data_IF_562973768218
#
_entry.id   IF_562973768218
#
_cell.length_a   1.000
_cell.length_b   1.000
_cell.length_c   1.000
_cell.angle_alpha   90.00
_cell.angle_beta   90.00
_cell.angle_gamma   90.00
#
_symmetry.space_group_name_H-M   'P 1'
#
loop_
_entity.id
_entity.type
_entity.pdbx_description
1 polymer ?
#
# COMPACT_ATOMS: atom_id res chain seq x y z
N UNK A 1 10.30 5.19 -18.96
CA UNK A 1 10.13 7.00 -17.79
C UNK A 1 9.12 7.81 -17.94
N UNK A 2 8.79 8.60 -16.85
CA UNK A 2 7.36 9.36 -16.81
C UNK A 2 7.67 11.44 -17.11
N UNK A 3 8.78 11.35 -17.67
CA UNK A 3 9.17 12.46 -18.33
C UNK A 3 8.78 13.79 -17.63
N UNK A 4 9.29 13.90 -15.76
CA UNK A 4 8.86 14.16 -15.35
C UNK A 4 9.88 15.54 -15.12
N UNK A 5 9.81 17.37 -14.87
CA UNK A 5 10.85 18.11 -14.79
C UNK A 5 11.82 17.64 -13.91
N UNK A 6 13.22 17.76 -14.38
CA UNK A 6 13.87 17.97 -13.01
C UNK A 6 14.58 19.50 -13.01
N UNK A 7 14.73 19.97 -11.94
CA UNK A 7 15.12 21.45 -11.49
C UNK A 7 17.11 21.08 -10.72
N UNK A 8 18.01 20.85 -12.08
CA UNK A 8 19.28 21.29 -10.44
C UNK A 8 19.23 22.78 -10.29
N UNK A 9 19.49 22.30 -8.79
CA UNK A 9 20.25 23.28 -8.18
C UNK A 9 21.63 23.18 -7.09
N UNK A 10 22.71 24.54 -6.98
CA UNK A 10 22.79 24.88 -6.60
C UNK A 10 22.90 24.63 -4.68
N UNK A 11 23.52 23.98 -4.07
CA UNK A 11 23.21 24.11 -2.15
C UNK A 11 23.37 24.75 -1.48
N UNK A 12 24.90 25.53 -2.46
CA UNK A 12 25.22 26.60 -2.04
C UNK A 12 24.59 27.74 -2.04
N UNK A 13 23.77 27.95 -2.68
CA UNK A 13 22.59 29.10 -3.27
C UNK A 13 21.37 29.03 -2.22
N UNK A 14 21.06 29.11 -0.99
CA UNK A 14 19.31 29.23 -0.11
C UNK A 14 18.48 29.44 -1.56
N UNK A 15 18.06 30.37 -1.34
CA UNK A 15 17.52 31.25 -2.13
C UNK A 15 16.96 30.57 -3.83
N UNK A 16 17.49 30.26 -4.34
CA UNK A 16 17.79 30.20 -5.92
C UNK A 16 17.33 28.46 -5.61
N UNK A 17 17.22 27.79 -3.83
CA UNK A 17 17.01 26.13 -3.61
C UNK A 17 15.61 26.20 -3.13
N UNK A 18 14.88 27.49 -2.77
CA UNK A 18 13.87 27.87 -2.32
C UNK A 18 12.82 28.49 -3.66
N UNK A 19 13.33 29.15 -4.21
CA UNK A 19 12.91 29.48 -5.20
C UNK A 19 12.66 28.33 -6.02
N UNK A 20 13.47 27.39 -6.83
CA UNK A 20 13.08 26.00 -7.28
C UNK A 20 12.05 25.17 -6.53
N UNK A 21 12.22 25.11 -5.33
CA UNK A 21 11.15 24.83 -4.21
C UNK A 21 9.69 25.14 -4.47
N UNK A 22 9.26 26.44 -4.68
CA UNK A 22 8.20 27.06 -5.09
C UNK A 22 7.60 26.65 -6.52
N UNK A 23 8.92 27.36 -7.59
CA UNK A 23 8.55 26.20 -8.63
C UNK A 23 7.84 24.67 -8.84
N UNK A 24 8.72 24.06 -8.42
CA UNK A 24 8.46 22.43 -8.57
C UNK A 24 6.94 22.05 -7.37
N UNK A 25 6.49 23.20 -6.51
CA UNK A 25 5.36 23.16 -5.58
C UNK A 25 4.43 23.51 -6.51
N UNK A 26 4.37 24.37 -7.28
CA UNK A 26 3.56 24.64 -8.31
C UNK A 26 3.14 23.86 -9.41
N UNK A 27 4.62 23.41 -10.13
CA UNK A 27 4.25 22.50 -10.98
C UNK A 27 3.32 20.97 -10.59
N UNK A 28 3.21 20.54 -9.12
CA UNK A 28 2.76 19.52 -8.53
C UNK A 28 1.11 19.93 -8.33
N UNK A 29 1.06 21.00 -7.85
CA UNK A 29 -0.11 21.53 -7.78
C UNK A 29 -1.35 21.59 -9.01
N UNK A 30 -0.39 22.51 -10.24
CA UNK A 30 -1.20 22.78 -11.75
C UNK A 30 -1.51 21.62 -12.34
N UNK A 31 -0.01 20.22 -11.99
CA UNK A 31 -0.59 19.43 -13.18
C UNK A 31 -0.82 18.01 -12.89
N UNK A 32 -0.67 17.86 -11.25
CA UNK A 32 -0.94 16.69 -11.19
C UNK A 32 -0.04 15.30 -11.22
N UNK A 33 1.50 16.16 -11.30
CA UNK A 33 2.44 15.01 -12.12
C UNK A 33 3.66 15.08 -10.85
N UNK A 34 4.29 14.36 -11.22
CA UNK A 34 5.88 14.39 -10.39
C UNK A 34 6.97 14.83 -10.82
N UNK A 35 7.79 15.90 -10.10
CA UNK A 35 8.86 17.03 -10.32
C UNK A 35 10.00 16.52 -9.13
N UNK A 36 10.94 16.38 -9.85
CA UNK A 36 12.36 16.58 -8.77
C UNK A 36 13.41 17.56 -8.94
N UNK A 37 13.52 17.82 -7.64
CA UNK A 37 15.00 18.62 -7.44
C UNK A 37 16.27 18.14 -7.27
N UNK A 38 17.04 18.30 -8.03
CA UNK A 38 18.49 17.77 -7.73
C UNK A 38 19.31 18.67 -7.08
N UNK A 39 19.43 19.17 -5.67
CA UNK A 39 19.36 19.75 -5.32
C UNK A 39 21.16 19.43 -5.16
N UNK A 40 22.18 19.52 -5.87
CA UNK A 40 23.48 19.35 -5.72
C UNK A 40 24.31 20.15 -4.49
N UNK A 41 24.81 19.09 -3.85
CA UNK A 41 25.79 19.65 -2.57
C UNK A 41 26.93 18.40 -2.55
N UNK A 42 27.27 18.49 -1.05
CA UNK A 42 29.01 17.70 -0.74
C UNK A 42 28.46 17.26 0.92
N UNK A 43 28.81 16.44 0.92
CA UNK A 43 29.07 15.20 2.10
C UNK A 43 30.20 16.19 3.14
N UNK A 44 29.83 16.43 3.75
CA UNK A 44 31.30 17.16 5.25
C UNK A 44 31.77 16.50 5.29
N UNK A 45 31.60 15.15 5.94
CA UNK A 45 32.13 14.02 6.41
C UNK A 45 32.21 12.26 5.84
N UNK A 46 32.90 11.66 6.77
CA UNK A 46 32.24 10.39 5.65
C UNK A 46 30.85 9.58 5.39
N UNK A 47 31.45 8.18 4.81
CA UNK A 47 29.57 7.77 5.28
C UNK A 47 28.60 7.91 6.25
N UNK A 48 29.47 7.77 7.38
CA UNK A 48 29.30 8.27 8.64
C UNK A 48 30.52 9.15 9.41
N UNK A 49 30.05 9.64 10.61
CA UNK A 49 30.82 10.36 11.24
C UNK A 49 32.35 9.48 11.63
N UNK A 50 32.48 8.39 11.38
CA UNK A 50 33.99 7.49 12.15
C UNK A 50 34.56 7.19 10.57
N UNK A 51 33.91 7.14 9.51
CA UNK A 51 34.34 6.71 8.26
C UNK A 51 35.78 7.68 7.55
N UNK A 52 36.66 7.35 6.80
CA UNK A 52 37.83 8.12 6.66
C UNK A 52 37.28 8.37 5.08
N UNK A 53 37.17 9.28 4.25
CA UNK A 53 36.52 9.31 3.08
C UNK A 53 38.12 9.87 2.02
N UNK A 54 39.02 9.55 2.78
CA UNK A 54 40.35 10.29 1.66
C UNK A 54 40.74 9.21 1.45
N UNK A 55 41.03 8.18 1.92
CA UNK A 55 41.08 6.32 1.34
C UNK A 55 40.55 6.16 0.36
N UNK A 56 39.57 7.02 -0.17
CA UNK A 56 38.81 7.13 -1.63
C UNK A 56 38.25 8.30 -2.45
N UNK A 57 37.98 9.06 -2.07
CA UNK A 57 37.85 10.02 -2.32
C UNK A 57 38.96 11.56 -1.71
N UNK A 58 40.08 11.39 -2.14
CA UNK A 58 41.14 12.37 -1.78
C UNK A 58 41.31 13.90 -2.45
N UNK A 59 40.81 13.75 -3.60
CA UNK A 59 40.48 14.98 -4.68
C UNK A 59 39.42 16.17 -4.04
N UNK A 60 38.33 14.67 -4.00
CA UNK A 60 37.08 15.85 -3.59
C UNK A 60 36.98 16.35 -1.96
N UNK A 61 37.22 15.33 -1.44
CA UNK A 61 37.47 16.13 0.44
C UNK A 61 38.72 16.99 0.50
N UNK A 62 39.56 17.22 -0.15
CA UNK A 62 40.51 18.34 -0.15
C UNK A 62 39.93 19.80 -0.44
N UNK A 63 39.01 19.53 -1.34
CA UNK A 63 38.16 20.67 -1.42
C UNK A 63 36.95 20.89 -0.42
N UNK A 64 36.30 20.20 -0.14
CA UNK A 64 35.49 19.96 0.58
C UNK A 64 35.40 20.47 2.24
N UNK A 65 36.98 20.33 2.62
CA UNK A 65 37.86 20.81 3.49
C UNK A 65 38.04 21.72 3.77
N UNK A 66 38.10 22.83 2.44
CA UNK A 66 38.46 24.22 2.21
C UNK A 66 37.33 24.76 2.44
N UNK A 67 36.09 24.33 1.91
CA UNK A 67 34.98 25.33 1.44
C UNK A 67 34.60 26.02 3.58
N UNK A 68 34.17 26.46 3.36
CA UNK A 68 33.61 26.96 4.57
C UNK A 68 32.32 27.11 5.42
N UNK A 69 31.45 26.00 4.20
CA UNK A 69 30.12 25.30 4.52
C UNK A 69 29.35 26.50 3.63
N UNK A 70 27.96 25.88 3.21
CA UNK A 70 26.62 26.78 2.91
C UNK A 70 26.27 28.13 4.29
N UNK A 71 25.93 27.35 5.14
CA UNK A 71 25.61 28.45 6.06
C UNK A 71 26.12 29.71 6.56
N UNK A 72 27.77 29.37 6.39
CA UNK A 72 28.52 30.65 6.72
C UNK A 72 29.10 31.28 5.31
N UNK A 73 28.46 31.04 4.01
CA UNK A 73 28.92 31.49 3.22
C UNK A 73 27.64 32.25 2.82
N UNK A 74 26.71 31.89 2.95
CA UNK A 74 25.23 32.67 3.13
C UNK A 74 24.95 33.61 4.35
N UNK A 75 25.60 33.19 5.03
CA UNK A 75 25.79 34.59 6.06
C UNK A 75 26.48 35.39 5.57
N UNK A 76 27.79 35.51 5.15
CA UNK A 76 28.48 36.02 4.46
C UNK A 76 27.75 37.05 3.44
N UNK A 77 27.26 36.78 2.84
CA UNK A 77 26.84 37.21 1.52
C UNK A 77 25.89 38.27 2.31
N UNK A 78 24.97 37.69 3.75
CA UNK A 78 24.24 38.94 4.02
C UNK A 78 24.50 40.06 4.36
N UNK A 79 25.88 39.70 5.16
CA UNK A 79 26.41 40.47 5.56
C UNK A 79 26.41 41.44 5.04
N UNK A 80 27.61 41.16 3.78
CA UNK A 80 28.16 41.92 2.56
C UNK A 80 26.70 42.96 2.16
N UNK A 81 26.16 42.51 2.19
CA UNK A 81 24.22 43.06 1.63
C UNK A 81 23.83 43.82 2.64
N UNK A 82 24.09 44.03 3.49
CA UNK A 82 23.54 44.63 5.03
C UNK A 82 22.58 44.33 5.64
N UNK A 83 22.24 43.11 5.45
CA UNK A 83 20.50 41.97 5.73
C UNK A 83 20.53 42.41 7.37
N UNK A 84 22.04 41.64 7.92
CA UNK A 84 22.42 41.03 9.10
C UNK A 84 23.98 41.58 9.07
N UNK A 85 24.44 41.52 10.49
CA UNK A 85 25.60 42.17 11.31
C UNK A 85 26.42 40.57 11.69
N UNK A 86 27.46 40.80 11.57
CA UNK A 86 28.20 39.49 11.81
C UNK A 86 28.15 39.29 13.12
N UNK A 87 28.03 40.15 14.16
CA UNK A 87 27.67 39.81 15.55
C UNK A 87 26.23 39.29 15.85
N UNK A 88 25.26 39.19 14.53
CA UNK A 88 23.90 39.10 14.76
C UNK A 88 24.01 37.47 14.38
N UNK A 89 24.80 37.13 13.01
CA UNK A 89 24.83 35.77 12.48
C UNK A 89 25.46 34.95 13.62
N UNK A 90 26.70 35.14 14.06
CA UNK A 90 26.96 34.81 15.70
C UNK A 90 26.37 34.56 16.90
N UNK A 91 25.65 35.20 16.99
CA UNK A 91 24.39 35.30 17.95
C UNK A 91 23.50 34.50 17.78
N UNK A 92 23.04 33.89 16.62
CA UNK A 92 22.01 32.97 16.00
C UNK A 92 22.90 31.91 16.17
N UNK A 93 23.96 31.63 16.35
CA UNK A 93 24.42 30.19 16.42
C UNK A 93 24.81 29.86 17.45
N UNK A 94 25.14 31.14 18.42
CA UNK A 94 24.97 30.43 20.01
C UNK A 94 23.81 30.39 20.76
N UNK A 95 22.64 31.00 20.15
CA UNK A 95 21.17 30.65 20.69
C UNK A 95 20.77 29.55 20.27
N UNK A 96 21.09 28.95 18.99
CA UNK A 96 20.70 27.83 18.42
C UNK A 96 21.45 26.30 20.09
N UNK A 97 22.82 26.87 20.19
CA UNK A 97 23.66 25.84 21.19
C UNK A 97 22.30 26.13 22.42
N UNK A 98 22.58 26.86 22.92
CA UNK A 98 22.27 27.32 23.92
C UNK A 98 20.92 26.16 24.38
N UNK A 99 19.51 26.99 23.29
CA UNK A 99 18.94 25.67 23.22
C UNK A 99 19.29 24.44 23.51
N UNK A 100 20.07 24.14 22.47
CA UNK A 100 20.14 22.61 22.66
C UNK A 100 21.04 21.70 24.26
N UNK A 101 21.35 22.61 24.49
CA UNK A 101 22.17 22.65 25.83
C UNK A 101 21.08 22.32 26.92
N UNK A 102 20.01 23.33 26.44
CA UNK A 102 18.93 23.28 27.43
C UNK A 102 18.04 21.91 27.47
N UNK A 103 17.85 21.07 26.03
CA UNK A 103 17.18 20.34 25.81
C UNK A 103 16.11 20.98 25.22
N UNK A 104 15.64 22.05 25.02
CA UNK A 104 14.78 23.01 23.99
C UNK A 104 15.12 23.04 22.19
N UNK A 105 14.21 22.84 21.92
CA UNK A 105 13.97 22.80 20.21
C UNK A 105 13.67 24.40 20.26
N UNK A 106 14.61 25.31 19.48
CA UNK A 106 14.28 26.87 19.11
C UNK A 106 13.42 26.62 18.09
N UNK A 107 12.93 25.56 17.56
CA UNK A 107 12.18 25.82 16.24
C UNK A 107 11.23 24.38 16.37
N UNK A 108 9.88 25.33 16.76
CA UNK A 108 8.55 24.27 17.06
C UNK A 108 7.55 24.49 15.43
N UNK A 109 8.04 23.16 14.71
CA UNK A 109 7.18 22.76 13.57
C UNK A 109 6.13 22.05 13.68
N UNK A 110 5.73 21.84 15.17
CA UNK A 110 4.62 21.46 15.20
C UNK A 110 3.58 22.34 15.80
N UNK A 111 2.01 22.23 14.89
CA UNK A 111 1.28 22.61 15.24
C UNK A 111 0.88 22.54 16.69
N UNK A 112 0.78 22.51 17.60
CA UNK A 112 0.49 21.77 19.00
C UNK A 112 -1.12 21.04 18.68
N UNK A 113 -2.18 21.64 18.30
CA UNK A 113 -3.50 21.39 18.21
C UNK A 113 -3.74 21.22 16.66
N UNK A 114 -2.83 20.91 15.66
CA UNK A 114 -3.57 20.42 14.59
C UNK A 114 -3.92 18.81 13.93
N UNK A 115 -5.25 18.57 14.39
CA UNK A 115 -5.49 17.40 14.08
C UNK A 115 -5.78 17.40 12.50
N UNK A 116 -5.08 16.65 11.41
CA UNK A 116 -5.30 16.32 10.37
C UNK A 116 -6.50 15.84 9.93
N UNK A 117 -7.45 16.51 9.39
CA UNK A 117 -8.60 15.53 8.74
C UNK A 117 -8.58 13.82 8.57
N UNK A 118 -7.91 13.47 7.63
CA UNK A 118 -7.36 12.23 7.48
C UNK A 118 -6.48 11.66 8.20
N UNK A 119 -6.49 12.24 9.77
CA UNK A 119 -5.18 11.46 10.38
C UNK A 119 -5.88 10.00 10.94
N UNK A 120 -5.10 9.14 10.71
CA UNK A 120 -5.03 7.49 10.95
C UNK A 120 -5.08 7.03 12.35
N UNK A 121 -6.61 6.77 12.73
CA UNK A 121 -7.06 6.12 14.25
C UNK A 121 -6.54 4.76 13.74
N UNK A 122 -5.66 4.52 14.96
CA UNK A 122 -6.08 3.15 15.34
C UNK A 122 -6.17 2.52 16.48
N UNK A 123 -6.99 3.84 17.25
CA UNK A 123 -7.05 3.39 18.60
C UNK A 123 -8.30 2.28 18.59
N UNK A 124 -8.79 1.85 17.81
CA UNK A 124 -9.73 0.52 17.78
C UNK A 124 -8.97 -0.91 18.22
N UNK A 125 -8.16 -0.62 17.25
CA UNK A 125 -7.39 -1.69 17.48
C UNK A 125 -6.17 -2.23 18.47
N UNK A 126 -6.03 -2.68 19.82
CA UNK A 126 -5.53 -2.27 21.06
C UNK A 126 -4.63 -3.41 20.84
N UNK A 127 -3.68 -3.53 21.17
CA UNK A 127 -2.08 -4.19 21.23
C UNK A 127 -2.17 -5.70 22.38
N UNK A 128 -3.09 -5.41 23.19
CA UNK A 128 -3.57 -6.30 24.37
C UNK A 128 -4.56 -7.21 24.44
N UNK A 129 -4.94 -6.86 22.94
CA UNK A 129 -6.30 -8.28 22.95
C UNK A 129 -5.46 -9.47 22.01
N UNK A 130 -6.08 -11.00 22.76
CA UNK A 130 -5.10 -12.14 22.33
C UNK A 130 -5.48 -12.28 20.53
N UNK A 131 -4.52 -12.76 19.95
CA UNK A 131 -4.64 -12.65 18.60
C UNK A 131 -5.72 -14.26 18.64
N UNK A 132 -6.03 -14.95 19.15
CA UNK A 132 -7.41 -16.08 19.34
C UNK A 132 -8.37 -15.24 19.45
N UNK A 133 -8.91 -14.24 19.80
CA UNK A 133 -9.95 -13.33 19.81
C UNK A 133 -10.93 -13.60 18.88
N UNK A 134 -11.94 -14.29 19.33
CA UNK A 134 -13.03 -14.83 18.40
C UNK A 134 -13.63 -13.89 17.59
N UNK A 135 -14.52 -13.77 16.24
CA UNK A 135 -14.86 -12.83 15.12
C UNK A 135 -16.52 -13.86 14.87
N UNK A 136 -17.14 -13.57 14.76
CA UNK A 136 -18.55 -13.88 14.53
C UNK A 136 -18.65 -13.38 12.84
N UNK A 137 -18.10 -13.91 12.27
CA UNK A 137 -18.48 -14.08 10.56
C UNK A 137 -19.23 -14.54 10.23
N UNK A 138 -19.89 -15.21 10.54
CA UNK A 138 -21.53 -16.16 10.17
C UNK A 138 -22.37 -14.92 9.62
N UNK A 139 -23.20 -15.38 8.66
CA UNK A 139 -24.17 -14.63 7.79
C UNK A 139 -25.44 -15.38 8.17
N UNK A 140 -26.57 -14.34 8.20
CA UNK A 140 -28.06 -15.26 7.86
C UNK A 140 -27.92 -15.61 6.70
N UNK A 141 -28.71 -16.76 6.54
CA UNK A 141 -28.95 -17.34 4.65
C UNK A 141 -29.87 -16.16 3.89
N UNK A 142 -30.82 -15.88 4.53
CA UNK A 142 -31.55 -14.31 3.60
C UNK A 142 -30.65 -13.75 3.21
N UNK A 143 -29.84 -13.13 4.11
CA UNK A 143 -28.78 -11.90 3.90
C UNK A 143 -27.87 -12.29 2.58
N UNK A 144 -27.17 -13.62 2.42
CA UNK A 144 -26.12 -13.84 1.88
C UNK A 144 -26.97 -14.35 0.48
N UNK A 145 -28.18 -14.88 0.32
CA UNK A 145 -29.00 -14.80 -1.00
C UNK A 145 -29.41 -13.48 -1.40
N UNK A 146 -29.53 -12.69 -1.05
CA UNK A 146 -29.83 -10.71 -1.86
C UNK A 146 -28.54 -10.68 -2.07
N UNK A 147 -27.34 -10.61 -1.34
CA UNK A 147 -25.75 -10.52 -1.63
C UNK A 147 -25.46 -11.39 -2.83
N UNK A 148 -25.92 -12.37 -3.01
CA UNK A 148 -25.69 -13.30 -4.12
C UNK A 148 -26.65 -13.13 -5.85
N UNK A 149 -27.88 -12.50 -5.29
CA UNK A 149 -28.85 -11.58 -6.42
C UNK A 149 -28.20 -10.44 -7.20
N UNK A 150 -27.56 -9.59 -6.14
CA UNK A 150 -27.25 -8.37 -6.41
C UNK A 150 -25.41 -8.62 -7.09
N UNK A 151 -24.89 -9.31 -6.79
CA UNK A 151 -23.71 -9.90 -7.28
C UNK A 151 -23.76 -10.32 -8.49
N UNK A 152 -25.04 -11.20 -8.72
CA UNK A 152 -25.52 -11.85 -9.76
C UNK A 152 -26.49 -10.95 -11.33
N UNK A 153 -26.54 -9.60 -10.63
CA UNK A 153 -27.68 -8.49 -11.66
C UNK A 153 -26.49 -8.17 -12.43
N UNK A 154 -27.41 -8.59 -13.45
CA UNK A 154 -26.62 -7.83 -15.39
C UNK A 154 -27.57 -6.30 -15.17
N UNK A 155 -26.46 -5.40 -15.80
CA UNK A 155 -27.51 -3.79 -15.80
C UNK A 155 -28.16 -4.49 -16.99
N UNK A 156 -29.38 -3.48 -17.18
CA UNK A 156 -29.94 -4.03 -18.77
C UNK A 156 -29.15 -3.25 -19.94
N UNK A 157 -29.40 -3.96 -21.43
CA UNK A 157 -28.64 -3.65 -22.30
C UNK A 157 -27.07 -3.85 -22.44
N UNK A 158 -26.47 -4.87 -21.36
CA UNK A 158 -25.35 -5.43 -21.37
C UNK A 158 -24.99 -6.83 -21.71
N UNK A 159 -23.88 -6.78 -22.72
CA UNK A 159 -23.90 -7.99 -23.53
C UNK A 159 -22.38 -8.60 -23.07
N UNK A 160 -22.76 -9.15 -21.81
CA UNK A 160 -21.63 -10.48 -21.25
C UNK A 160 -21.30 -11.58 -22.18
N UNK A 161 -19.88 -11.75 -22.46
CA UNK A 161 -19.14 -12.70 -22.98
C UNK A 161 -20.13 -14.25 -22.20
N UNK A 162 -20.31 -14.93 -23.36
CA UNK A 162 -20.85 -16.41 -23.35
C UNK A 162 -20.31 -17.31 -22.01
N UNK A 163 -19.28 -17.41 -22.10
CA UNK A 163 -18.37 -17.82 -20.92
C UNK A 163 -18.52 -17.00 -19.60
N UNK A 164 -18.60 -16.10 -19.44
CA UNK A 164 -19.02 -14.95 -18.02
C UNK A 164 -19.92 -15.25 -17.73
N UNK A 165 -21.47 -15.63 -18.91
CA UNK A 165 -22.85 -14.92 -18.37
C UNK A 165 -22.92 -16.86 -17.78
N UNK A 166 -22.55 -17.92 -18.49
CA UNK A 166 -22.36 -18.54 -17.67
C UNK A 166 -21.63 -19.20 -16.43
N UNK A 167 -20.83 -18.36 -15.64
CA UNK A 167 -20.30 -18.08 -14.24
C UNK A 167 -21.43 -17.18 -13.86
N UNK A 168 -21.87 -15.93 -14.22
CA UNK A 168 -22.54 -15.87 -13.21
C UNK A 168 -24.27 -16.05 -12.91
N UNK A 169 -24.75 -17.24 -14.38
CA UNK A 169 -26.10 -18.10 -14.21
C UNK A 169 -25.73 -19.05 -12.98
N UNK A 170 -24.40 -19.67 -12.87
CA UNK A 170 -23.93 -20.31 -12.28
C UNK A 170 -23.94 -20.14 -10.36
N UNK A 171 -23.50 -18.85 -10.44
CA UNK A 171 -23.43 -17.90 -9.14
C UNK A 171 -24.18 -17.86 -8.41
N UNK A 172 -25.53 -17.56 -9.54
CA UNK A 172 -26.94 -17.43 -9.28
C UNK A 172 -27.67 -18.29 -8.94
N UNK A 173 -27.51 -19.28 -9.20
CA UNK A 173 -27.94 -20.71 -9.00
C UNK A 173 -27.63 -21.48 -7.34
N UNK A 174 -25.87 -21.23 -7.24
CA UNK A 174 -25.28 -21.21 -5.99
C UNK A 174 -26.11 -20.05 -4.74
N UNK A 175 -26.38 -19.11 -5.37
CA UNK A 175 -26.84 -17.97 -4.46
C UNK A 175 -28.07 -18.94 -3.95
N UNK A 176 -28.72 -19.34 -4.75
CA UNK A 176 -30.75 -19.88 -4.85
C UNK A 176 -30.31 -21.22 -3.70
N UNK A 177 -28.99 -22.03 -4.06
CA UNK A 177 -29.18 -23.21 -2.94
C UNK A 177 -28.98 -24.10 -4.30
N UNK A 178 -29.27 -23.95 -5.43
CA UNK A 178 -29.46 -25.17 -6.29
C UNK A 178 -28.28 -25.95 -6.59
N UNK A 179 -27.09 -25.25 -6.47
CA UNK A 179 -25.75 -25.28 -6.50
C UNK A 179 -24.85 -24.78 -5.56
N UNK A 180 -23.53 -25.80 -5.15
CA UNK A 180 -22.55 -25.67 -4.11
C UNK A 180 -21.80 -24.71 -4.28
N UNK A 181 -21.32 -23.66 -3.67
CA UNK A 181 -20.86 -22.61 -3.78
C UNK A 181 -19.57 -22.62 -3.98
N UNK A 182 -18.56 -22.24 -5.03
CA UNK A 182 -17.44 -22.41 -5.79
C UNK A 182 -16.38 -21.33 -4.73
N UNK A 183 -15.50 -20.94 -4.60
CA UNK A 183 -14.51 -20.24 -4.53
C UNK A 183 -14.45 -18.61 -4.51
N UNK A 184 -14.92 -18.33 -6.44
CA UNK A 184 -14.71 -16.96 -6.70
C UNK A 184 -16.31 -16.15 -5.73
N UNK A 185 -17.66 -17.62 -5.90
CA UNK A 185 -18.42 -16.82 -5.39
C UNK A 185 -18.36 -16.26 -3.74
N UNK A 186 -17.63 -17.49 -2.78
CA UNK A 186 -17.49 -17.10 -1.58
C UNK A 186 -16.59 -15.92 -1.07
N UNK A 187 -15.88 -15.97 -2.62
CA UNK A 187 -14.87 -14.86 -2.58
C UNK A 187 -15.88 -13.37 -2.64
N UNK A 188 -16.29 -13.50 -3.28
CA UNK A 188 -17.00 -11.99 -3.48
C UNK A 188 -18.26 -11.73 -2.43
N UNK A 189 -19.11 -13.20 -2.03
CA UNK A 189 -19.74 -12.75 -1.07
C UNK A 189 -19.14 -11.91 0.22
N UNK A 190 -17.86 -12.33 0.52
CA UNK A 190 -17.21 -12.02 1.45
C UNK A 190 -17.03 -10.34 1.60
N UNK A 191 -16.49 -9.93 0.32
CA UNK A 191 -16.04 -8.62 -0.12
C UNK A 191 -17.68 -7.58 -0.09
N UNK A 192 -18.90 -8.50 -0.77
CA UNK A 192 -20.22 -8.32 -0.56
C UNK A 192 -20.49 -7.67 0.61
N UNK A 193 -20.35 -8.44 1.57
CA UNK A 193 -20.84 -8.61 2.97
C UNK A 193 -20.37 -7.51 3.53
N UNK A 194 -18.94 -6.81 3.33
CA UNK A 194 -17.75 -6.25 4.14
C UNK A 194 -18.34 -5.02 3.82
N UNK A 195 -18.50 -4.69 2.62
CA UNK A 195 -19.00 -3.30 2.15
C UNK A 195 -19.88 -2.80 3.03
N UNK A 196 -21.17 -3.69 2.67
CA UNK A 196 -22.56 -3.62 3.57
C UNK A 196 -22.34 -3.35 4.21
N UNK A 197 -21.11 -3.76 5.38
CA UNK A 197 -20.90 -3.82 7.03
C UNK A 197 -19.81 -2.11 7.24
N UNK A 198 -20.28 -1.37 6.10
CA UNK A 198 -19.31 -0.36 6.09
C UNK A 198 -17.44 -0.73 5.95
N UNK A 199 -17.19 -1.86 5.55
CA UNK A 199 -15.34 -1.94 5.58
C UNK A 199 -15.57 -1.43 3.98
N UNK A 200 -14.39 -0.67 3.44
CA UNK A 200 -14.11 -0.88 2.08
C UNK A 200 -12.78 -1.89 1.73
N UNK A 201 -13.09 -2.24 0.31
CA UNK A 201 -12.18 -3.64 0.38
C UNK A 201 -11.57 -2.92 -1.40
N UNK A 202 -10.19 -3.10 -1.35
CA UNK A 202 -9.34 -2.69 -2.15
C UNK A 202 -8.82 -4.14 -2.72
N UNK A 203 -8.68 -4.35 -3.43
CA UNK A 203 -7.78 -5.69 -4.33
C UNK A 203 -6.80 -4.67 -5.47
N UNK A 204 -5.46 -5.62 -5.10
CA UNK A 204 -4.59 -4.74 -6.29
C UNK A 204 -3.90 -6.34 -6.84
N UNK A 205 -3.17 -6.22 -7.79
CA UNK A 205 -2.60 -7.41 -8.45
C UNK A 205 -3.02 -7.55 -9.99
N UNK A 206 -2.20 -8.18 -10.77
CA UNK A 206 -2.12 -8.19 -12.00
C UNK A 206 -3.38 -8.98 -12.44
N UNK A 207 -3.99 -9.19 -13.57
CA UNK A 207 -5.17 -9.28 -13.72
C UNK A 207 -6.52 -9.70 -12.85
N UNK A 208 -5.99 -9.20 -11.58
CA UNK A 208 -6.72 -9.61 -10.26
C UNK A 208 -8.10 -9.23 -10.86
N UNK A 209 -9.18 -8.16 -11.70
CA UNK A 209 -10.16 -8.10 -11.97
C UNK A 209 -11.12 -9.23 -12.66
N UNK A 210 -10.42 -9.91 -13.20
CA UNK A 210 -10.87 -10.89 -14.13
C UNK A 210 -10.68 -12.31 -13.15
N UNK A 211 -9.05 -12.33 -12.49
CA UNK A 211 -8.82 -13.29 -11.84
C UNK A 211 -7.74 -14.00 -12.97
N UNK A 212 -6.35 -14.25 -12.44
CA UNK A 212 -5.62 -15.08 -13.45
C UNK A 212 -5.88 -16.42 -13.81
N UNK A 213 -6.82 -17.18 -12.82
CA UNK A 213 -7.18 -17.94 -13.42
C UNK A 213 -8.72 -18.35 -13.91
N UNK A 214 -9.72 -17.20 -13.93
CA UNK A 214 -10.58 -16.60 -14.67
C UNK A 214 -11.86 -17.43 -13.50
N UNK A 215 -11.38 -16.86 -11.95
CA UNK A 215 -12.29 -17.76 -11.32
C UNK A 215 -13.28 -16.20 -10.56
N UNK A 216 -12.39 -15.02 -10.88
CA UNK A 216 -12.70 -13.91 -10.07
C UNK A 216 -14.29 -12.94 -10.42
N UNK A 217 -13.90 -12.58 -11.97
CA UNK A 217 -15.28 -12.07 -12.38
C UNK A 217 -15.05 -10.87 -11.58
N UNK A 218 -14.72 -10.20 -11.02
CA UNK A 218 -15.30 -8.73 -10.56
C UNK A 218 -15.47 -7.41 -11.38
N UNK A 219 -14.72 -7.53 -11.97
CA UNK A 219 -15.02 -6.47 -13.40
C UNK A 219 -15.49 -7.17 -14.62
N UNK A 220 -16.86 -6.44 -15.21
CA UNK A 220 -17.34 -7.23 -16.41
C UNK A 220 -16.92 -6.39 -17.62
N UNK A 221 -17.15 -6.72 -18.57
CA UNK A 221 -16.73 -5.61 -19.83
C UNK A 221 -17.96 -5.83 -20.77
N UNK A 222 -18.66 -5.18 -21.39
CA UNK A 222 -19.52 -5.49 -22.22
C UNK A 222 -18.88 -5.53 -23.57
N UNK A 223 -19.21 -6.78 -24.59
CA UNK A 223 -18.63 -7.35 -25.63
C UNK A 223 -19.46 -6.23 -26.87
N UNK A 224 -19.82 -5.27 -26.34
CA UNK A 224 -20.51 -3.99 -27.47
C UNK A 224 -19.94 -3.05 -27.32
N UNK A 225 -18.33 -2.56 -26.16
CA UNK A 225 -17.90 -1.55 -25.67
C UNK A 225 -17.30 -1.19 -27.15
N UNK A 226 -16.89 0.27 -26.88
CA UNK A 226 -16.69 0.82 -28.87
C UNK A 226 -15.20 1.45 -27.70
N UNK A 227 -14.91 1.69 -26.44
CA UNK A 227 -13.75 2.24 -26.32
C UNK A 227 -12.77 1.31 -24.81
N UNK A 228 -11.64 1.41 -24.91
CA UNK A 228 -11.14 0.70 -24.20
C UNK A 228 -11.44 0.90 -22.73
N UNK A 229 -11.67 2.02 -22.35
CA UNK A 229 -11.83 2.90 -20.58
C UNK A 229 -13.30 2.59 -20.45
N UNK A 230 -14.14 2.38 -21.15
CA UNK A 230 -15.58 2.20 -20.95
C UNK A 230 -16.18 1.14 -20.77
N UNK A 231 -17.41 1.10 -20.94
CA UNK A 231 -18.16 0.39 -20.58
C UNK A 231 -18.08 -1.01 -19.88
N UNK A 232 -17.36 -1.14 -18.59
CA UNK A 232 -16.76 -2.01 -17.82
C UNK A 232 -17.93 -1.67 -16.46
N UNK A 233 -18.39 -3.01 -15.58
CA UNK A 233 -19.29 -3.17 -14.95
C UNK A 233 -18.96 -3.76 -13.69
N UNK A 234 -18.42 -3.25 -12.67
CA UNK A 234 -17.79 -3.96 -11.41
C UNK A 234 -19.18 -4.28 -10.19
N UNK A 235 -19.87 -5.79 -10.31
CA UNK A 235 -21.55 -5.44 -9.74
C UNK A 235 -20.64 -4.98 -7.86
N UNK A 236 -19.66 -4.99 -6.82
CA UNK A 236 -19.26 -5.44 -6.40
C UNK A 236 -19.35 -3.88 -6.29
N UNK A 237 -19.57 -2.71 -6.83
CA UNK A 237 -19.64 -1.05 -6.43
C UNK A 237 -21.51 -1.17 -6.74
N UNK A 238 -22.00 -1.90 -6.53
CA UNK A 238 -24.02 -1.59 -6.47
C UNK A 238 -24.50 -2.56 -5.40
N UNK A 239 -23.81 -2.97 -4.67
CA UNK A 239 -24.71 -4.04 -3.25
C UNK A 239 -25.74 -3.21 -3.25
N UNK A 240 -25.33 -1.78 -2.46
CA UNK A 240 -26.24 -1.01 -1.58
C UNK A 240 -26.32 0.13 -1.80
N UNK A 241 -27.28 0.97 -1.48
CA UNK A 241 -26.73 2.54 -1.76
C UNK A 241 -25.75 2.99 -0.81
N UNK A 242 -25.71 2.56 0.40
CA UNK A 242 -25.62 2.93 1.34
C UNK A 242 -23.79 2.34 1.91
N UNK A 243 -23.13 1.64 0.94
CA UNK A 243 -22.07 0.43 1.00
C UNK A 243 -20.68 1.13 1.00
N UNK A 244 -19.57 0.77 1.62
CA UNK A 244 -18.30 1.33 1.56
C UNK A 244 -17.99 0.85 -0.02
N UNK A 245 -16.60 1.43 0.03
CA UNK A 245 -15.98 2.10 -1.68
C UNK A 245 -15.11 0.42 -1.95
N UNK A 246 -15.48 -0.15 -3.01
CA UNK A 246 -14.70 -1.02 -3.88
C UNK A 246 -14.22 -0.88 -4.80
N UNK A 247 -12.91 -1.12 -4.46
CA UNK A 247 -11.29 -0.76 -5.75
C UNK A 247 -10.95 -1.95 -5.90
N UNK A 248 -10.73 -2.77 -7.59
CA UNK A 248 -10.22 -3.56 -8.12
C UNK A 248 -9.27 -2.96 -8.84
N UNK A 249 -7.78 -3.22 -8.93
CA UNK A 249 -6.97 -2.70 -9.59
C UNK A 249 -6.20 -3.84 -10.47
N UNK A 250 -6.24 -3.81 -12.04
CA UNK A 250 -5.20 -4.50 -12.52
C UNK A 250 -4.14 -3.75 -12.79
N UNK A 251 -2.89 -4.22 -11.63
CA UNK A 251 -1.84 -3.61 -11.39
C UNK A 251 -0.80 -3.46 -12.65
N UNK A 252 0.10 -2.39 -12.49
CA UNK A 252 0.81 -2.93 -13.45
C UNK A 252 1.77 -3.72 -13.62
N UNK A 253 2.77 -4.40 -14.34
CA UNK A 253 3.50 -5.88 -14.10
C UNK A 253 4.93 -5.09 -13.42
N UNK A 254 4.45 -5.42 -11.89
CA UNK A 254 5.77 -4.96 -10.54
C UNK A 254 4.93 -5.52 -9.67
N UNK A 255 6.17 -6.50 -8.71
CA UNK A 255 5.40 -6.78 -7.19
C UNK A 255 5.81 -5.63 -6.48
N UNK A 256 7.83 -5.14 -6.84
CA UNK A 256 8.05 -4.89 -5.23
C UNK A 256 7.23 -2.98 -5.09
N UNK A 257 7.13 -2.62 -6.20
CA UNK A 257 6.31 -1.21 -5.65
C UNK A 257 4.94 -1.55 -5.29
N UNK A 258 4.48 -2.16 -5.88
CA UNK A 258 2.67 -2.34 -5.99
C UNK A 258 2.35 -3.00 -4.77
N UNK A 259 3.23 -3.92 -3.94
CA UNK A 259 2.77 -4.27 -2.69
C UNK A 259 3.43 -3.56 -1.49
N UNK A 260 4.58 -2.58 -1.72
CA UNK A 260 4.90 -1.53 -1.00
C UNK A 260 4.17 -0.49 -1.10
N UNK A 261 3.14 -0.41 -1.90
CA UNK A 261 2.20 0.76 -2.16
C UNK A 261 0.71 0.44 -1.41
N UNK A 262 0.44 -0.93 -1.75
CA UNK A 262 -0.61 -1.85 -0.67
C UNK A 262 -0.16 -1.78 0.88
N UNK A 263 1.12 -2.16 1.18
CA UNK A 263 1.41 -1.55 2.40
C UNK A 263 1.23 -0.65 3.04
N UNK A 264 1.37 0.57 2.32
CA UNK A 264 1.15 2.14 2.75
C UNK A 264 0.04 2.03 2.72
N UNK A 265 -1.03 1.90 1.73
CA UNK A 265 -2.71 1.95 1.56
C UNK A 265 -2.76 1.55 3.26
N UNK A 266 -2.72 -0.33 3.39
CA UNK A 266 -3.53 -0.96 4.85
C UNK A 266 -3.05 -0.60 5.81
N UNK A 267 -1.51 0.31 6.25
CA UNK A 267 -1.30 1.12 7.15
C UNK A 267 -2.40 2.28 7.40
N UNK A 268 -2.39 3.15 5.90
CA UNK A 268 -2.80 4.38 6.45
C UNK A 268 -4.99 4.29 6.43
N UNK A 269 -5.31 3.00 6.15
CA UNK A 269 -6.77 2.74 6.31
C UNK A 269 -6.91 1.71 6.91
N UNK A 270 -7.44 2.01 8.42
CA UNK A 270 -7.37 0.56 8.94
C UNK A 270 -9.17 -0.02 9.41
N UNK A 271 -9.75 0.35 8.46
CA UNK A 271 -11.24 0.32 8.22
C UNK A 271 -11.55 -0.49 6.93
N UNK A 272 -10.49 -0.46 6.36
CA UNK A 272 -10.57 -1.00 4.61
C UNK A 272 -9.77 -2.34 4.80
N UNK A 273 -10.78 -3.84 4.20
CA UNK A 273 -9.93 -4.74 4.06
C UNK A 273 -8.58 -4.51 2.50
N UNK A 274 -6.96 -4.32 2.52
CA UNK A 274 -6.61 -3.96 1.63
C UNK A 274 -5.68 -5.35 1.42
N UNK A 275 -6.01 -6.05 -0.21
CA UNK A 275 -5.45 -6.81 -0.72
C UNK A 275 -4.32 -6.89 -1.45
N UNK A 276 -3.06 -7.69 -1.82
CA UNK A 276 -2.49 -7.94 -2.94
C UNK A 276 -2.89 -9.39 -3.37
N UNK A 277 -2.88 -9.44 -4.66
CA UNK A 277 -2.59 -11.03 -5.46
C UNK A 277 -1.99 -10.74 -6.11
N UNK A 278 -0.46 -11.75 -5.93
CA UNK A 278 0.27 -12.23 -6.94
C UNK A 278 -0.02 -13.20 -8.17
N UNK A 279 0.04 -12.94 -8.95
CA UNK A 279 -0.15 -13.92 -10.33
C UNK A 279 -0.48 -15.12 -10.20
N UNK A 280 1.04 -15.65 -9.80
CA UNK A 280 1.16 -17.04 -9.32
C UNK A 280 2.32 -16.44 -7.31
N UNK A 281 1.95 -17.49 -7.05
CA UNK A 281 2.90 -17.21 -5.47
C UNK A 281 4.35 -17.03 -5.73
N UNK A 282 4.70 -17.96 -6.39
CA UNK A 282 6.03 -17.77 -6.50
C UNK A 282 6.83 -16.56 -7.08
N UNK A 283 5.87 -15.56 -7.64
CA UNK A 283 6.32 -14.08 -8.17
C UNK A 283 6.86 -12.96 -6.89
N UNK A 284 6.17 -13.33 -5.64
CA UNK A 284 6.06 -12.91 -4.22
C UNK A 284 7.47 -12.54 -3.99
N UNK A 285 8.69 -13.29 -4.54
CA UNK A 285 9.85 -12.95 -4.24
C UNK A 285 10.58 -11.55 -4.90
N UNK A 286 9.75 -11.41 -6.15
CA UNK A 286 10.24 -10.24 -6.69
C UNK A 286 9.80 -8.91 -5.78
N UNK A 287 8.78 -8.73 -4.27
CA UNK A 287 8.66 -7.72 -3.41
C UNK A 287 9.32 -8.07 -1.92
N UNK A 288 10.46 -9.18 -1.70
CA UNK A 288 10.94 -9.78 -0.40
C UNK A 288 11.42 -8.95 0.17
N UNK A 289 11.93 -7.55 -0.13
CA UNK A 289 12.32 -6.13 0.79
C UNK A 289 11.14 -5.60 1.42
N UNK A 290 10.17 -5.86 0.91
CA UNK A 290 8.90 -5.40 1.45
C UNK A 290 8.18 -6.30 2.21
N UNK A 291 8.10 -7.53 2.02
CA UNK A 291 7.80 -9.08 2.62
C UNK A 291 8.65 -8.91 4.20
N UNK A 292 9.93 -8.68 4.43
CA UNK A 292 11.53 -8.49 5.00
C UNK A 292 11.15 -7.48 6.07
N UNK A 293 11.16 -6.43 5.57
CA UNK A 293 11.43 -5.17 6.00
C UNK A 293 10.53 -4.24 6.80
N UNK A 294 9.02 -4.72 5.99
CA UNK A 294 8.04 -4.25 6.61
C UNK A 294 6.61 -5.16 7.48
N UNK A 295 6.44 -5.98 6.32
CA UNK A 295 4.77 -6.80 6.84
C UNK A 295 5.07 -7.58 7.62
N UNK A 296 6.52 -8.17 7.81
CA UNK A 296 7.14 -9.19 8.80
C UNK A 296 7.31 -8.67 9.87
N UNK A 297 7.98 -7.15 9.89
CA UNK A 297 9.09 -6.63 11.03
C UNK A 297 8.62 -5.07 11.62
N UNK A 298 7.22 -4.54 10.74
CA UNK A 298 6.87 -3.38 10.74
C UNK A 298 6.70 -3.03 12.49
N UNK A 299 5.77 -4.19 12.57
CA UNK A 299 5.01 -3.66 14.18
C UNK A 299 6.03 -4.06 14.98
N UNK A 300 7.17 -4.88 15.23
CA UNK A 300 8.02 -5.05 16.09
C UNK A 300 9.10 -3.44 16.15
N UNK A 301 9.06 -3.50 14.78
CA UNK A 301 10.42 -2.00 14.30
C UNK A 301 9.72 -1.54 15.16
N UNK A 302 8.43 -0.71 14.37
CA UNK A 302 7.89 0.87 14.48
C UNK A 302 6.29 0.79 15.53
N UNK A 303 6.00 -0.31 15.77
CA UNK A 303 4.52 -0.09 16.37
C UNK A 303 3.63 0.11 15.48
N UNK A 304 4.15 -0.43 13.99
CA UNK A 304 3.06 -0.17 12.97
C UNK A 304 2.21 -1.52 12.68
N UNK A 305 0.48 -1.08 13.04
CA UNK A 305 -0.08 -2.30 12.81
C UNK A 305 -0.17 -2.11 11.02
N UNK A 306 -0.68 -3.39 10.50
CA UNK A 306 -1.35 -3.57 9.10
C UNK A 306 -2.09 -4.68 8.79
N UNK A 307 -3.54 -4.45 8.25
CA UNK A 307 -4.27 -5.45 7.83
C UNK A 307 -4.00 -6.04 6.63
N UNK A 308 -3.08 -5.88 6.11
CA UNK A 308 -2.83 -6.15 4.44
C UNK A 308 -3.08 -7.73 4.76
N UNK A 309 -3.85 -8.28 3.49
CA UNK A 309 -3.76 -9.89 2.69
C UNK A 309 -3.24 -9.91 1.35
N UNK A 310 -2.31 -11.17 1.76
CA UNK A 310 -1.32 -11.20 0.29
C UNK A 310 -2.23 -12.99 0.41
N UNK A 311 -2.62 -12.60 -1.42
CA UNK A 311 -2.92 -13.79 -2.02
C UNK A 311 -2.07 -14.67 -2.86
N UNK A 312 -1.66 -15.78 -2.43
CA UNK A 312 -0.72 -16.46 -3.14
C UNK A 312 -0.69 -17.78 -3.65
N UNK A 313 -1.18 -17.85 -4.99
CA UNK A 313 -1.63 -19.08 -5.64
C UNK A 313 -0.86 -20.14 -5.59
N UNK A 314 -0.64 -21.02 -5.14
CA UNK A 314 -0.23 -22.38 -4.64
C UNK A 314 -0.48 -23.86 -5.21
N UNK A 315 0.51 -24.61 -5.85
CA UNK A 315 0.18 -26.01 -5.55
C UNK A 315 1.10 -26.63 -6.78
N UNK A 316 1.26 -27.77 -6.16
CA UNK A 316 1.54 -28.52 -7.18
C UNK A 316 1.31 -29.49 -8.33
N UNK A 317 0.94 -28.61 -9.37
CA UNK A 317 -0.22 -28.87 -10.59
C UNK A 317 1.19 -29.88 -11.21
N UNK A 318 2.30 -29.61 -12.08
CA UNK A 318 2.98 -30.18 -12.99
C UNK A 318 3.56 -28.64 -14.16
N UNK A 319 3.36 -27.81 -13.40
CA UNK A 319 3.84 -26.37 -14.21
C UNK A 319 4.73 -25.86 -13.99
N UNK A 320 5.81 -26.70 -13.40
CA UNK A 320 7.01 -26.33 -13.42
C UNK A 320 7.78 -25.54 -12.34
N UNK A 321 8.77 -24.78 -11.90
CA UNK A 321 9.30 -24.53 -10.90
C UNK A 321 8.73 -23.46 -10.43
N UNK A 322 8.44 -22.71 -11.25
CA UNK A 322 7.86 -20.76 -11.21
C UNK A 322 6.15 -20.79 -11.02
N UNK A 323 6.03 -21.83 -10.87
CA UNK A 323 3.87 -21.80 -11.05
C UNK A 323 3.61 -22.97 -10.13
N UNK A 324 4.37 -23.03 -8.70
CA UNK A 324 4.27 -24.14 -8.09
C UNK A 324 4.33 -23.60 -6.86
N UNK A 325 5.09 -22.54 -6.42
CA UNK A 325 5.20 -22.80 -5.21
C UNK A 325 5.12 -21.21 -4.51
N UNK A 326 3.97 -20.95 -3.40
CA UNK A 326 4.39 -19.30 -2.73
C UNK A 326 5.25 -19.14 -2.00
N UNK A 327 6.15 -20.57 -1.58
CA UNK A 327 7.53 -20.57 -0.63
C UNK A 327 6.91 -20.61 0.41
N UNK A 328 6.14 -21.66 1.24
CA UNK A 328 4.94 -21.10 2.20
C UNK A 328 6.29 -21.32 3.53
N UNK A 329 7.24 -22.17 3.29
CA UNK A 329 8.14 -22.46 4.37
C UNK A 329 9.39 -21.21 4.92
N UNK A 330 9.56 -20.40 3.58
CA UNK A 330 9.98 -18.80 3.95
C UNK A 330 8.81 -17.78 5.22
N UNK A 331 7.91 -18.11 4.45
CA UNK A 331 6.75 -16.93 5.54
C UNK A 331 6.46 -17.80 6.92
N UNK A 332 6.51 -19.10 7.13
CA UNK A 332 6.57 -19.75 8.55
C UNK A 332 7.94 -19.23 9.23
N UNK A 333 9.21 -19.38 8.71
CA UNK A 333 10.73 -19.29 9.06
C UNK A 333 10.33 -17.62 9.79
N UNK A 334 9.54 -16.55 8.93
CA UNK A 334 9.67 -14.89 9.20
C UNK A 334 8.87 -14.80 10.45
N UNK A 335 7.94 -16.02 10.75
CA UNK A 335 7.08 -15.92 11.81
C UNK A 335 7.25 -15.66 13.14
N UNK A 336 7.52 -14.96 13.91
CA UNK A 336 7.76 -14.88 15.14
C UNK A 336 6.86 -14.06 16.21
N UNK A 337 6.45 -14.11 17.44
CA UNK A 337 5.84 -13.05 18.10
C UNK A 337 4.16 -12.83 16.90
N UNK A 338 3.73 -13.68 16.75
CA UNK A 338 2.05 -13.47 15.74
C UNK A 338 2.35 -11.99 15.06
N UNK A 339 3.69 -11.88 14.44
CA UNK A 339 3.59 -10.75 13.42
C UNK A 339 2.71 -11.09 12.50
N UNK A 340 2.99 -12.21 12.01
CA UNK A 340 2.04 -12.27 10.66
C UNK A 340 1.07 -13.83 11.14
N UNK A 341 0.15 -13.66 9.93
CA UNK A 341 -1.11 -14.89 10.14
C UNK A 341 -0.74 -15.65 9.10
N UNK A 342 -0.45 -17.28 8.99
CA UNK A 342 0.04 -18.11 7.94
C UNK A 342 -1.30 -18.77 7.57
N UNK A 343 -1.93 -19.55 6.64
CA UNK A 343 -3.24 -19.78 6.43
C UNK A 343 -3.39 -20.30 4.83
N UNK A 344 -3.47 -21.64 4.63
CA UNK A 344 -3.88 -22.71 3.31
C UNK A 344 -5.52 -23.26 3.46
N UNK A 345 -6.87 -22.00 3.27
CA UNK A 345 -7.84 -22.36 3.23
C UNK A 345 -7.69 -23.68 1.69
N UNK A 346 -8.74 -24.77 2.60
CA UNK A 346 -9.02 -26.03 1.36
C UNK A 346 -10.86 -25.81 0.80
N UNK A 347 -11.43 -24.66 1.24
CA UNK A 347 -12.82 -24.68 0.38
C UNK A 347 -13.17 -23.22 0.74
N UNK A 348 -13.97 -23.40 -0.27
CA UNK A 348 -14.72 -21.95 -0.27
C UNK A 348 -15.27 -21.28 1.18
N UNK A 349 -15.71 -22.05 1.86
CA UNK A 349 -16.42 -21.10 2.92
C UNK A 349 -15.37 -20.88 3.87
N UNK A 350 -13.78 -21.57 4.13
CA UNK A 350 -13.03 -20.73 4.78
C UNK A 350 -12.12 -19.81 3.86
N UNK A 351 -12.29 -19.00 2.69
CA UNK A 351 -11.78 -18.45 2.39
C UNK A 351 -13.08 -17.16 2.56
N UNK A 352 -14.35 -17.07 2.38
CA UNK A 352 -14.90 -16.50 3.40
C UNK A 352 -15.08 -15.90 4.56
N UNK A 353 -15.07 -16.85 5.04
CA UNK A 353 -14.83 -16.74 6.80
C UNK A 353 -13.26 -16.02 7.09
N UNK A 354 -12.08 -16.30 6.48
CA UNK A 354 -11.12 -16.01 7.07
C UNK A 354 -10.92 -14.26 6.09
N UNK A 355 -11.26 -13.99 4.76
CA UNK A 355 -11.58 -12.48 4.35
C UNK A 355 -12.67 -11.52 5.31
N UNK A 356 -13.67 -12.01 6.31
CA UNK A 356 -14.56 -11.25 7.45
C UNK A 356 -13.58 -11.26 8.09
N UNK A 357 -12.73 -12.23 8.63
CA UNK A 357 -12.25 -12.73 10.20
C UNK A 357 -11.08 -11.15 9.99
N UNK A 358 -10.78 -10.87 9.22
CA UNK A 358 -9.66 -9.99 8.82
C UNK A 358 -9.97 -8.47 9.47
N UNK A 359 -11.35 -8.23 9.10
CA UNK A 359 -11.74 -6.85 9.65
C UNK A 359 -12.55 -6.94 10.62
N UNK A 360 -13.35 -8.21 10.97
CA UNK A 360 -14.26 -8.05 12.37
C UNK A 360 -13.37 -8.49 13.31
N UNK A 361 -12.32 -8.84 13.82
CA UNK A 361 -11.17 -8.78 14.59
C UNK A 361 -10.89 -7.57 14.68
N UNK A 362 -10.37 -7.55 16.42
CA UNK A 362 -10.56 -5.97 16.68
C UNK A 362 -8.96 -5.92 17.21
N UNK A 363 -8.09 -6.09 16.07
CA UNK A 363 -6.50 -6.11 15.83
C UNK A 363 -6.55 -6.44 14.37
N UNK A 364 -5.34 -5.69 13.60
CA UNK A 364 -5.00 -5.85 12.61
C UNK A 364 -3.78 -6.28 12.55
N UNK A 365 -3.50 -8.03 11.51
CA UNK A 365 -2.08 -8.25 11.16
C UNK A 365 -1.81 -8.81 9.70
N UNK A 366 -0.93 -8.62 8.87
CA UNK A 366 -0.72 -9.35 8.25
C UNK A 366 -1.58 -10.68 7.61
N UNK A 367 -1.67 -10.89 6.93
CA UNK A 367 -2.51 -12.04 6.64
C UNK A 367 -1.91 -12.96 5.05
N UNK A 368 -1.03 -14.08 5.49
CA UNK A 368 -0.29 -14.49 3.56
C UNK A 368 -1.42 -15.86 4.08
N UNK A 369 -1.89 -15.88 2.75
CA UNK A 369 -2.95 -16.83 2.21
C UNK A 369 -2.59 -17.50 0.90
N UNK A 370 -2.24 -18.85 1.32
CA UNK A 370 -1.74 -19.39 0.04
C UNK A 370 -2.65 -20.15 -0.72
N UNK A 371 -3.58 -19.30 -1.91
CA UNK A 371 -4.65 -19.72 -2.37
C UNK A 371 -4.41 -20.80 -3.33
N UNK A 372 -5.73 -21.50 -3.88
CA UNK A 372 -5.56 -22.50 -4.39
C UNK A 372 -5.73 -21.94 -6.14
N UNK A 373 -5.04 -23.10 -6.79
CA UNK A 373 -5.11 -23.35 -8.22
C UNK A 373 -6.40 -24.25 -8.81
N UNK A 374 -6.01 -25.22 -8.78
CA UNK A 374 -7.24 -25.98 -9.23
C UNK A 374 -8.04 -26.23 -8.53
N UNK A 375 -8.18 -26.14 -7.25
CA UNK A 375 -9.79 -26.57 -6.53
C UNK A 375 -10.41 -25.14 -6.54
N UNK A 376 -10.03 -23.99 -8.00
CA UNK A 376 -10.88 -22.88 -8.10
C UNK A 376 -12.44 -23.46 -8.73
N UNK A 377 -12.27 -24.52 -9.45
CA UNK A 377 -13.44 -25.07 -9.93
C UNK A 377 -14.06 -26.25 -9.44
#
# INVERSE_FOLDING_TARGET
MIEAPIFHVNADDPEAVLRMTEIALDYRMQFGKDVVIDMVCFRKLGHNEQDEPLVTQPLMYRKVNQHPGTRALYALRLVEQGVLSAEEAQAKIKAYHAALDEGRNPVQPVLTDFKHEFAVSWSKFRGDIPWTAPADTRLPLARLQKLAQRLTEVPPNFKLHSRVGKIIADRRAMGNGELALDWGMAENLAYASLLTEGYSVRLSGEDCGRGTFFHRHAVWHDQQRQQWDKDDYTPLQHIADDQADFAVIDSILSEEAVLGFEYGYATAEPDGLTLWEAQFGDFANGAQVVIDQFIASGEAKWGRLCGLVLLLPHGYEGQGPEHSSGRIERYLQLCADYNIQVCVPSNAAQIFHLLRRQMLRPFRKPLIVFTPKSLLR
#
